data_IF_766757262035
#
_entry.id   IF_766757262035
#
_cell.length_a   1.000
_cell.length_b   1.000
_cell.length_c   1.000
_cell.angle_alpha   90.00
_cell.angle_beta   90.00
_cell.angle_gamma   90.00
#
_symmetry.space_group_name_H-M   'P 1'
#
loop_
_entity.id
_entity.type
_entity.pdbx_description
1 polymer ?
#
# COMPACT_ATOMS: atom_id res chain seq x y z
N UNK A 1 -5.97 -8.36 -34.91
CA UNK A 1 -4.99 -8.18 -33.16
C UNK A 1 -6.09 -8.05 -32.57
N UNK A 2 -5.21 -8.47 -31.24
CA UNK A 2 -6.19 -8.98 -29.91
C UNK A 2 -6.20 -7.42 -29.08
N UNK A 3 -6.75 -6.18 -29.32
CA UNK A 3 -6.38 -5.25 -28.48
C UNK A 3 -6.42 -5.28 -26.87
N UNK A 4 -7.08 -6.24 -26.11
CA UNK A 4 -7.18 -6.13 -24.54
C UNK A 4 -5.71 -6.78 -24.71
N UNK A 5 -4.99 -7.76 -25.24
CA UNK A 5 -3.58 -8.31 -24.73
C UNK A 5 -2.56 -7.27 -25.13
N UNK A 6 -2.74 -6.28 -26.11
CA UNK A 6 -1.97 -5.12 -26.53
C UNK A 6 -2.12 -4.19 -25.10
N UNK A 7 -3.26 -3.89 -24.72
CA UNK A 7 -3.66 -2.87 -23.61
C UNK A 7 -3.24 -3.18 -22.76
N UNK A 8 -3.11 -4.69 -22.06
CA UNK A 8 -2.86 -5.23 -20.87
C UNK A 8 -1.58 -5.32 -21.08
N UNK A 9 -0.07 -5.82 -21.49
CA UNK A 9 0.76 -5.43 -21.65
C UNK A 9 1.40 -3.56 -21.58
N UNK A 10 0.82 -2.65 -22.63
CA UNK A 10 1.08 -2.01 -22.54
C UNK A 10 0.76 -0.82 -21.00
N UNK A 11 0.08 -1.48 -20.10
CA UNK A 11 -0.40 -1.12 -18.53
C UNK A 11 0.46 -1.12 -17.76
N UNK A 12 1.29 -2.59 -18.15
CA UNK A 12 2.48 -3.10 -17.92
C UNK A 12 3.51 -2.71 -18.02
N UNK A 13 4.23 -2.11 -18.88
CA UNK A 13 5.05 -1.20 -20.18
C UNK A 13 5.39 0.44 -18.65
N UNK A 14 4.01 0.79 -18.56
CA UNK A 14 3.13 2.20 -17.99
C UNK A 14 3.84 2.06 -16.54
N UNK A 15 3.20 0.73 -15.68
CA UNK A 15 3.52 0.79 -14.61
C UNK A 15 4.72 0.56 -13.98
N UNK A 16 6.13 -0.12 -14.96
CA UNK A 16 7.19 0.03 -14.39
C UNK A 16 7.87 1.55 -14.60
N UNK A 17 7.34 2.33 -16.05
CA UNK A 17 8.12 3.35 -16.20
C UNK A 17 6.92 4.25 -15.40
N UNK A 18 6.16 4.32 -14.78
CA UNK A 18 5.75 4.98 -13.52
C UNK A 18 6.72 4.84 -12.12
N UNK A 19 6.83 3.43 -11.63
CA UNK A 19 7.25 2.93 -10.88
C UNK A 19 9.44 3.78 -11.08
N UNK A 20 9.59 3.83 -12.21
CA UNK A 20 10.63 4.05 -12.25
C UNK A 20 10.88 5.24 -12.19
N UNK A 21 9.85 6.38 -12.54
CA UNK A 21 10.11 8.23 -12.04
C UNK A 21 9.77 7.78 -10.71
N UNK A 22 8.37 7.62 -10.11
CA UNK A 22 8.29 7.66 -8.36
C UNK A 22 9.70 7.49 -8.09
N UNK A 23 10.66 6.50 -8.17
CA UNK A 23 11.73 6.34 -7.56
C UNK A 23 13.20 6.53 -8.35
N UNK A 24 13.26 7.63 -9.08
CA UNK A 24 14.40 8.35 -9.36
C UNK A 24 15.33 9.47 -8.29
N UNK A 25 14.09 9.44 -7.37
CA UNK A 25 14.63 10.56 -6.43
C UNK A 25 13.86 10.43 -5.02
N UNK A 26 14.69 10.06 -4.15
CA UNK A 26 13.95 9.43 -2.74
C UNK A 26 13.20 11.16 -2.33
N UNK A 27 13.38 11.96 -2.79
CA UNK A 27 12.99 13.07 -1.54
C UNK A 27 11.14 12.96 -2.34
N UNK A 28 11.20 12.57 -3.59
CA UNK A 28 9.80 12.28 -4.27
C UNK A 28 9.38 11.28 -4.38
N UNK A 29 9.84 10.26 -3.51
CA UNK A 29 9.77 8.82 -3.50
C UNK A 29 8.32 8.39 -3.00
N UNK A 30 7.31 8.12 -3.86
CA UNK A 30 5.68 8.27 -3.34
C UNK A 30 5.61 6.53 -3.23
N UNK A 31 6.15 5.98 -1.76
CA UNK A 31 5.94 4.52 -1.48
C UNK A 31 4.35 4.45 -1.64
N UNK A 32 3.50 5.05 -1.27
CA UNK A 32 1.99 4.49 -1.10
C UNK A 32 2.02 4.27 -2.62
N UNK A 33 1.80 5.22 -3.68
CA UNK A 33 1.69 5.08 -5.16
C UNK A 33 2.34 3.32 -5.87
N UNK A 34 3.78 3.72 -5.72
CA UNK A 34 4.49 2.55 -5.77
C UNK A 34 4.22 1.47 -5.65
N UNK A 35 3.44 0.91 -3.93
CA UNK A 35 2.95 0.16 -3.38
C UNK A 35 1.50 -0.51 -4.44
N UNK A 36 0.71 0.42 -4.49
CA UNK A 36 -0.39 0.68 -5.09
C UNK A 36 -0.41 0.18 -6.93
N UNK A 37 0.49 0.42 -7.56
CA UNK A 37 1.02 0.46 -8.65
C UNK A 37 1.35 -2.03 -8.80
N UNK A 38 2.11 -2.12 -7.66
CA UNK A 38 2.55 -3.20 -7.57
C UNK A 38 1.81 -4.20 -7.40
N UNK A 39 0.82 -3.90 -6.20
CA UNK A 39 0.09 -4.96 -5.57
C UNK A 39 -0.98 -5.08 -6.62
N UNK A 40 -1.39 -4.57 -7.87
CA UNK A 40 -1.85 -4.79 -8.58
C UNK A 40 -1.35 -6.11 -9.89
N UNK A 41 -0.02 -6.24 -9.70
CA UNK A 41 0.58 -7.08 -10.78
C UNK A 41 1.09 -8.27 -9.74
N UNK A 42 1.30 -8.37 -8.41
CA UNK A 42 1.65 -9.42 -8.32
C UNK A 42 0.81 -10.74 -8.15
N UNK A 43 -1.06 -10.60 -8.42
CA UNK A 43 -1.87 -11.87 -8.86
C UNK A 43 -2.33 -11.46 -10.36
N UNK A 44 -1.60 -10.35 -10.92
CA UNK A 44 -1.93 -10.50 -12.26
C UNK A 44 -0.47 -10.95 -13.26
N UNK A 45 0.50 -11.36 -13.01
CA UNK A 45 1.73 -11.43 -13.48
C UNK A 45 1.71 -12.89 -14.43
N UNK A 46 0.85 -13.72 -13.19
CA UNK A 46 0.92 -15.31 -14.00
C UNK A 46 -0.34 -15.41 -14.84
N UNK A 47 -1.39 -14.85 -15.20
CA UNK A 47 -2.79 -14.84 -16.07
C UNK A 47 -2.16 -14.37 -17.23
N UNK A 48 -1.11 -12.85 -16.89
CA UNK A 48 -0.95 -12.14 -18.00
C UNK A 48 0.10 -12.88 -18.88
N UNK A 49 1.16 -13.54 -18.12
CA UNK A 49 1.86 -14.64 -18.78
C UNK A 49 1.30 -15.95 -19.53
N UNK A 50 -0.01 -16.25 -19.07
CA UNK A 50 -0.50 -17.48 -19.53
C UNK A 50 -1.70 -17.76 -20.59
N UNK A 51 -2.06 -15.81 -20.56
CA UNK A 51 -2.57 -14.76 -21.84
C UNK A 51 -1.33 -15.11 -23.00
N UNK A 52 -0.60 -14.88 -22.70
CA UNK A 52 0.40 -14.30 -23.99
C UNK A 52 0.89 -15.98 -24.61
N UNK A 53 0.94 -16.45 -23.60
CA UNK A 53 1.21 -18.21 -24.20
C UNK A 53 -0.01 -18.67 -25.15
N UNK A 54 -1.28 -18.70 -24.64
CA UNK A 54 -2.04 -19.22 -25.04
C UNK A 54 -2.23 -19.48 -26.60
N UNK A 55 -2.68 -20.68 -26.79
CA UNK A 55 -2.91 -21.26 -28.63
C UNK A 55 -4.17 -20.79 -28.46
N UNK A 56 -3.98 -19.93 -30.17
CA UNK A 56 -4.86 -19.15 -31.04
C UNK A 56 -5.09 -17.88 -30.20
N UNK A 57 -5.49 -16.85 -31.20
CA UNK A 57 -5.66 -15.62 -31.18
C UNK A 57 -6.87 -15.34 -30.27
N UNK A 58 -7.98 -15.90 -30.52
CA UNK A 58 -9.23 -15.76 -29.78
C UNK A 58 -9.11 -16.07 -28.55
N UNK A 59 -8.69 -17.20 -27.78
CA UNK A 59 -8.32 -17.72 -26.56
C UNK A 59 -7.34 -16.75 -26.11
N UNK A 60 -6.36 -15.87 -26.14
CA UNK A 60 -5.34 -14.86 -25.62
C UNK A 60 -6.16 -13.42 -25.71
N UNK A 61 -7.05 -13.21 -26.81
CA UNK A 61 -7.79 -12.40 -26.62
C UNK A 61 -8.81 -12.65 -25.34
N UNK A 62 -9.35 -13.49 -24.90
CA UNK A 62 -10.52 -14.00 -23.96
C UNK A 62 -9.88 -14.14 -22.61
N UNK A 63 -8.77 -14.81 -22.54
CA UNK A 63 -8.30 -14.56 -21.07
C UNK A 63 -7.50 -13.14 -20.51
N UNK A 64 -6.67 -12.61 -21.90
CA UNK A 64 -6.64 -11.24 -21.43
C UNK A 64 -7.39 -10.20 -21.18
N UNK A 65 -8.75 -10.12 -21.90
CA UNK A 65 -10.40 -9.60 -21.05
C UNK A 65 -10.48 -10.20 -19.64
N UNK A 66 -10.42 -11.19 -19.69
CA UNK A 66 -10.66 -11.79 -18.04
C UNK A 66 -9.78 -11.31 -16.99
N UNK A 67 -8.55 -11.01 -17.55
CA UNK A 67 -7.13 -10.79 -16.37
C UNK A 67 -6.76 -9.04 -16.37
N UNK A 68 -7.67 -8.33 -17.42
CA UNK A 68 -7.81 -6.92 -16.88
C UNK A 68 -9.23 -6.66 -16.06
N UNK A 69 -9.85 -7.38 -16.58
CA UNK A 69 -10.95 -7.00 -15.84
C UNK A 69 -11.21 -7.58 -14.01
N UNK A 70 -10.42 -8.42 -14.42
CA UNK A 70 -9.99 -9.10 -12.63
C UNK A 70 -9.33 -8.07 -12.11
N UNK A 71 -7.74 -7.64 -12.79
CA UNK A 71 -7.52 -6.31 -12.23
C UNK A 71 -7.98 -5.26 -11.94
N UNK A 72 -9.14 -4.70 -12.82
CA UNK A 72 -9.90 -3.21 -12.89
C UNK A 72 -10.86 -3.63 -11.41
N UNK A 73 -11.25 -4.79 -11.56
CA UNK A 73 -12.50 -5.23 -10.44
C UNK A 73 -12.47 -4.72 -9.11
N UNK A 74 -11.22 -4.42 -7.91
CA UNK A 74 -10.89 -4.19 -6.80
C UNK A 74 -11.23 -2.21 -6.61
N UNK A 75 -12.46 -2.13 -6.94
CA UNK A 75 -12.93 -0.88 -6.54
C UNK A 75 -12.62 0.19 -8.12
N UNK A 76 -13.27 1.33 -7.52
CA UNK A 76 -13.42 2.46 -8.39
C UNK A 76 -12.04 3.18 -8.76
N UNK A 77 -10.86 3.23 -7.86
CA UNK A 77 -10.07 4.01 -7.89
C UNK A 77 -9.00 3.03 -8.84
N UNK A 78 -9.17 1.83 -9.02
CA UNK A 78 -8.27 1.07 -9.41
C UNK A 78 -8.45 0.73 -11.03
N UNK A 79 -10.18 0.60 -10.97
CA UNK A 79 -10.99 0.63 -12.51
C UNK A 79 -10.62 1.84 -13.00
N UNK A 80 -10.49 2.84 -12.38
CA UNK A 80 -10.30 3.87 -13.75
C UNK A 80 -8.67 4.70 -13.86
N UNK A 81 -7.78 3.80 -12.83
CA UNK A 81 -6.22 3.70 -12.84
C UNK A 81 -5.97 2.82 -14.24
N UNK A 82 -6.58 1.54 -14.42
CA UNK A 82 -6.30 0.85 -15.37
C UNK A 82 -6.60 1.38 -16.96
N UNK A 83 -7.98 1.72 -17.00
CA UNK A 83 -8.37 2.24 -17.98
C UNK A 83 -7.61 3.65 -18.72
N UNK A 84 -7.14 4.55 -18.01
CA UNK A 84 -5.87 5.60 -17.91
C UNK A 84 -4.80 5.29 -18.16
N UNK A 85 -4.03 4.12 -17.22
CA UNK A 85 -3.50 3.13 -17.91
C UNK A 85 -3.04 2.54 -19.44
N UNK A 86 -3.84 2.50 -19.70
CA UNK A 86 -4.63 1.51 -21.26
C UNK A 86 -4.64 2.98 -22.11
N UNK A 87 -4.91 3.58 -21.94
CA UNK A 87 -5.35 4.61 -23.00
C UNK A 87 -3.60 6.01 -22.90
N UNK A 88 -3.15 5.73 -22.12
CA UNK A 88 -1.43 6.28 -22.42
C UNK A 88 -0.34 5.67 -22.68
N UNK A 89 -1.19 4.09 -22.75
CA UNK A 89 -0.58 3.36 -23.67
C UNK A 89 -0.65 2.87 -25.20
N UNK A 90 -1.66 3.90 -25.50
CA UNK A 90 -2.34 3.73 -26.87
C UNK A 90 -3.45 3.13 -27.42
N UNK A 91 -3.69 2.30 -26.35
CA UNK A 91 -4.82 0.98 -26.27
C UNK A 91 -6.07 1.21 -25.44
N UNK A 92 -7.30 2.26 -26.08
CA UNK A 92 -8.32 2.87 -25.27
C UNK A 92 -8.80 0.99 -24.65
N UNK A 93 -9.63 0.96 -23.86
CA UNK A 93 -10.07 0.18 -23.72
C UNK A 93 -12.09 0.36 -23.18
N UNK A 94 -12.47 -0.81 -22.98
CA UNK A 94 -13.41 -0.50 -22.57
C UNK A 94 -14.35 -2.16 -21.57
N UNK A 95 -14.43 -1.72 -20.12
CA UNK A 95 -14.57 -2.61 -19.29
C UNK A 95 -15.95 -2.35 -18.32
N UNK A 96 -16.94 -3.24 -18.48
CA UNK A 96 -17.82 -3.05 -17.34
C UNK A 96 -17.43 -2.45 -16.20
N UNK A 97 -18.34 -1.38 -15.47
CA UNK A 97 -18.23 -1.26 -13.96
C UNK A 97 -17.94 -1.96 -13.00
N UNK A 98 -16.76 -1.50 -11.93
CA UNK A 98 -16.41 -2.73 -11.35
C UNK A 98 -17.06 -2.93 -9.83
N UNK A 99 -16.97 -4.57 -9.61
CA UNK A 99 -17.83 -4.55 -8.33
C UNK A 99 -18.26 -3.89 -7.34
N UNK A 100 -18.76 -2.89 -7.65
CA UNK A 100 -18.87 -1.99 -5.90
C UNK A 100 -18.95 -2.84 -4.78
N UNK A 101 -17.13 -2.72 -4.24
CA UNK A 101 -17.25 -3.15 -2.62
C UNK A 101 -18.31 -2.25 -1.96
N UNK A 102 -19.08 -3.07 -0.87
CA UNK A 102 -19.81 -2.20 -0.48
C UNK A 102 -19.46 -1.01 0.43
N UNK A 103 -19.43 0.43 0.37
CA UNK A 103 -18.57 1.62 1.02
C UNK A 103 -19.36 1.07 2.17
N UNK A 104 -19.72 0.48 3.33
CA UNK A 104 -20.47 0.14 4.38
C UNK A 104 -20.05 -1.31 4.69
N UNK A 105 -21.06 -1.98 6.06
CA UNK A 105 -21.08 -3.47 6.52
C UNK A 105 -21.45 -3.84 5.19
N UNK A 106 -20.72 -5.09 5.77
CA UNK A 106 -20.70 -6.59 4.65
C UNK A 106 -20.76 -8.09 5.81
N UNK A 107 -20.91 -8.67 5.19
CA UNK A 107 -21.21 -9.91 5.97
C UNK A 107 -19.55 -10.74 5.35
N UNK A 108 -19.04 -10.99 6.49
CA UNK A 108 -17.73 -12.49 6.49
C UNK A 108 -18.12 -13.68 5.58
N UNK A 109 -16.98 -14.24 5.31
CA UNK A 109 -17.16 -15.73 4.71
C UNK A 109 -17.80 -16.56 6.20
N UNK A 110 -18.10 -16.21 7.27
CA UNK A 110 -18.98 -17.02 7.84
C UNK A 110 -20.02 -16.51 8.20
N UNK A 111 -20.76 -15.40 7.24
CA UNK A 111 -22.09 -14.75 8.02
C UNK A 111 -22.22 -13.66 8.47
N UNK A 112 -21.38 -13.23 9.34
CA UNK A 112 -21.39 -12.17 10.60
C UNK A 112 -20.87 -11.03 10.00
N UNK A 113 -21.74 -9.73 10.27
CA UNK A 113 -22.08 -8.61 9.78
C UNK A 113 -20.50 -7.97 10.35
N UNK A 114 -19.99 -7.04 9.52
CA UNK A 114 -18.00 -6.67 9.51
C UNK A 114 -18.53 -5.14 9.00
N UNK A 115 -17.70 -4.28 9.64
CA UNK A 115 -17.96 -3.06 9.19
C UNK A 115 -17.10 -2.93 8.19
N UNK A 116 -17.44 -1.92 6.92
CA UNK A 116 -16.80 -1.24 6.10
C UNK A 116 -15.53 0.06 6.52
N UNK A 117 -14.98 0.23 5.37
CA UNK A 117 -14.80 1.81 5.38
C UNK A 117 -15.68 2.87 5.49
N UNK A 118 -16.17 3.71 6.77
CA UNK A 118 -16.55 4.73 6.62
C UNK A 118 -15.78 6.48 6.54
N UNK A 119 -16.70 6.69 5.59
CA UNK A 119 -16.06 8.75 5.89
C UNK A 119 -16.49 8.85 7.67
N UNK A 120 -14.99 9.96 7.84
CA UNK A 120 -15.42 10.28 9.07
C UNK A 120 -16.26 11.59 8.96
N UNK A 121 -17.76 11.73 9.00
CA UNK A 121 -18.50 12.72 9.08
C UNK A 121 -18.90 12.76 10.85
N UNK A 122 -19.80 13.54 10.93
CA UNK A 122 -20.02 13.79 12.40
C UNK A 122 -21.46 13.26 12.83
N UNK A 123 -21.84 12.45 11.84
CA UNK A 123 -22.85 11.37 12.34
C UNK A 123 -21.62 10.18 12.28
N UNK A 124 -20.91 9.42 11.80
CA UNK A 124 -20.23 8.61 11.88
C UNK A 124 -19.47 8.68 13.41
N UNK A 125 -19.20 9.82 13.33
CA UNK A 125 -18.13 10.16 14.72
C UNK A 125 -19.15 9.82 16.14
N UNK A 126 -20.49 10.32 16.01
CA UNK A 126 -21.80 10.35 17.08
C UNK A 126 -21.92 8.49 17.17
N UNK A 127 -22.21 7.84 16.29
CA UNK A 127 -22.19 6.28 16.11
C UNK A 127 -20.79 5.47 16.90
N UNK A 128 -19.68 5.85 16.26
CA UNK A 128 -18.46 5.33 16.92
C UNK A 128 -18.87 5.70 18.29
N UNK A 129 -18.92 6.99 18.60
CA UNK A 129 -18.44 7.46 19.99
C UNK A 129 -19.76 6.52 21.22
N UNK A 130 -20.87 6.19 20.27
CA UNK A 130 -22.03 5.56 21.39
C UNK A 130 -21.34 4.02 21.61
N UNK A 131 -20.64 3.97 20.79
CA UNK A 131 -20.16 2.09 20.84
C UNK A 131 -18.57 2.02 21.62
N UNK A 132 -17.68 3.47 21.25
CA UNK A 132 -16.40 2.89 22.26
C UNK A 132 -15.86 4.30 23.31
N UNK A 133 -15.19 3.90 23.53
CA UNK A 133 -14.45 5.11 24.94
C UNK A 133 -13.60 5.34 24.05
N UNK A 134 -13.23 6.80 23.85
CA UNK A 134 -12.37 7.85 23.21
C UNK A 134 -11.43 8.40 23.84
N UNK A 135 -12.18 8.91 25.60
CA UNK A 135 -11.52 9.80 26.51
C UNK A 135 -10.72 8.45 27.32
N UNK A 136 -10.44 7.61 27.20
CA UNK A 136 -9.80 6.34 27.23
C UNK A 136 -8.65 5.43 26.38
N UNK A 137 -9.13 5.76 25.15
CA UNK A 137 -8.63 5.27 23.89
C UNK A 137 -6.80 6.01 23.84
N UNK A 138 -6.06 4.77 23.52
CA UNK A 138 -4.79 4.58 23.30
C UNK A 138 -4.39 5.25 22.32
N UNK A 139 -3.40 6.02 21.38
CA UNK A 139 -3.09 5.81 20.33
C UNK A 139 -1.69 4.77 20.21
N UNK A 140 -2.47 3.65 18.76
CA UNK A 140 -1.13 2.10 18.94
C UNK A 140 -0.79 2.98 17.93
N UNK A 141 -0.66 3.08 16.78
CA UNK A 141 0.40 3.61 15.49
C UNK A 141 -0.13 5.10 14.93
N UNK A 142 0.99 5.74 14.89
CA UNK A 142 0.81 7.22 13.85
C UNK A 142 1.92 7.15 12.49
N UNK A 143 1.36 7.14 11.60
CA UNK A 143 2.15 6.84 10.61
C UNK A 143 2.00 8.19 9.58
N UNK A 144 3.20 9.33 9.50
CA UNK A 144 2.68 10.72 8.41
C UNK A 144 3.77 10.22 7.10
N UNK A 145 2.85 10.48 6.15
CA UNK A 145 4.37 10.21 4.93
C UNK A 145 3.72 11.21 3.75
N UNK A 146 4.63 11.37 2.84
CA UNK A 146 4.36 12.18 1.69
C UNK A 146 3.50 10.88 0.57
N UNK A 147 2.58 11.50 -0.06
CA UNK A 147 2.51 10.69 -1.32
C UNK A 147 1.51 11.90 -2.52
N UNK A 148 1.70 11.51 -3.68
CA UNK A 148 1.38 12.50 -4.47
C UNK A 148 1.58 14.13 -4.33
N UNK A 149 2.66 14.72 -3.75
CA UNK A 149 2.70 16.12 -3.55
C UNK A 149 2.21 16.42 -2.18
N UNK A 150 1.54 16.01 -1.47
CA UNK A 150 0.31 15.71 -0.58
C UNK A 150 1.01 14.86 0.65
N UNK A 151 0.50 15.61 2.39
CA UNK A 151 0.92 14.49 3.12
C UNK A 151 -0.56 13.46 3.29
N UNK A 152 -0.35 12.62 3.73
CA UNK A 152 -1.26 11.40 3.92
C UNK A 152 -1.01 10.89 5.72
N UNK A 153 -1.86 10.57 6.82
CA UNK A 153 -1.61 10.13 7.97
C UNK A 153 -2.42 8.79 8.02
N UNK A 154 -1.97 8.05 8.87
CA UNK A 154 -2.80 7.01 9.49
C UNK A 154 -2.58 7.37 11.04
N UNK A 155 -3.55 6.75 11.62
CA UNK A 155 -3.56 6.78 13.11
C UNK A 155 -4.61 5.75 13.61
N UNK A 156 -3.86 4.38 14.12
CA UNK A 156 -4.50 3.73 14.85
C UNK A 156 -5.17 3.97 16.21
N UNK A 157 -6.05 3.74 16.48
CA UNK A 157 -6.66 4.18 18.02
C UNK A 157 -6.51 2.74 18.92
N UNK A 158 -6.70 2.16 20.13
CA UNK A 158 -7.18 0.93 20.88
C UNK A 158 -8.55 1.63 21.71
N UNK A 159 -9.58 1.18 21.55
CA UNK A 159 -9.87 1.92 22.29
C UNK A 159 -11.33 0.67 23.58
N UNK A 160 -11.64 0.96 24.61
CA UNK A 160 -12.44 0.03 25.35
C UNK A 160 -14.31 0.38 24.82
N UNK A 161 -14.65 -0.98 24.49
CA UNK A 161 -15.92 -0.99 24.02
C UNK A 161 -17.09 -0.73 25.14
N UNK A 162 -18.10 0.25 24.70
CA UNK A 162 -18.91 0.39 25.41
C UNK A 162 -20.44 -0.50 25.40
N UNK A 163 -20.19 -1.25 24.83
CA UNK A 163 -21.04 -2.75 24.88
C UNK A 163 -20.29 -3.83 25.17
N UNK A 164 -21.63 -5.23 25.85
CA UNK A 164 -21.54 -6.92 26.16
C UNK A 164 -20.50 -6.62 25.11
N UNK A 165 -18.80 -7.68 25.21
CA UNK A 165 -18.06 -8.25 24.39
C UNK A 165 -17.29 -9.29 25.12
N UNK A 166 -17.44 -10.91 24.79
CA UNK A 166 -16.60 -11.46 25.69
C UNK A 166 -14.97 -11.35 25.04
N UNK A 167 -14.29 -11.32 26.80
CA UNK A 167 -13.08 -10.78 25.97
C UNK A 167 -12.48 -9.16 26.72
N UNK A 168 -11.24 -9.24 27.07
CA UNK A 168 -10.63 -8.18 27.94
C UNK A 168 -9.78 -7.30 26.69
N UNK A 169 -10.08 -7.89 25.47
CA UNK A 169 -9.32 -7.11 24.05
C UNK A 169 -9.88 -5.70 23.51
N UNK A 170 -8.95 -4.50 23.45
CA UNK A 170 -9.41 -3.31 23.22
C UNK A 170 -10.10 -3.36 21.88
N UNK A 171 -10.83 -2.64 21.07
CA UNK A 171 -11.24 -2.48 19.75
C UNK A 171 -10.41 -1.58 18.87
N UNK A 172 -9.51 -2.32 17.75
CA UNK A 172 -9.00 -1.15 17.00
C UNK A 172 -9.78 -0.63 16.05
N UNK A 173 -9.68 0.77 15.78
CA UNK A 173 -10.02 1.72 14.82
C UNK A 173 -8.61 2.01 13.60
N UNK A 174 -8.60 2.07 12.53
CA UNK A 174 -7.74 2.63 11.72
C UNK A 174 -8.55 3.97 11.09
N UNK A 175 -7.57 4.97 11.33
CA UNK A 175 -8.03 6.55 10.80
C UNK A 175 -7.12 6.48 9.79
N UNK A 176 -7.45 6.94 8.49
CA UNK A 176 -6.42 7.13 7.30
C UNK A 176 -7.10 8.78 7.06
N UNK A 177 -6.22 9.72 6.76
CA UNK A 177 -6.36 11.49 6.52
C UNK A 177 -5.66 11.08 5.28
N UNK A 178 -6.41 12.07 4.27
CA UNK A 178 -5.97 12.76 2.86
C UNK A 178 -5.52 14.31 3.40
N UNK A 179 -4.35 14.75 2.72
CA UNK A 179 -4.48 16.09 2.79
C UNK A 179 -4.04 16.54 3.83
N UNK A 180 -2.80 15.91 4.63
CA UNK A 180 -2.57 16.38 6.19
C UNK A 180 -1.98 17.70 6.35
N UNK A 181 -2.23 18.69 6.59
CA UNK A 181 -2.01 20.40 6.49
C UNK A 181 -1.94 20.38 7.91
N UNK A 182 -2.39 19.76 9.03
CA UNK A 182 -1.62 20.25 10.69
C UNK A 182 -1.34 18.69 11.05
N UNK A 183 -0.11 19.02 11.74
CA UNK A 183 0.59 17.50 12.82
C UNK A 183 1.14 18.35 13.91
N UNK A 184 0.85 17.78 14.54
CA UNK A 184 1.89 18.14 15.94
C UNK A 184 0.94 16.45 17.12
N UNK A 185 2.38 14.99 17.36
CA UNK A 185 2.18 14.65 17.97
C UNK A 185 3.66 13.99 19.09
N UNK A 186 3.18 14.08 20.00
CA UNK A 186 4.46 13.97 21.51
C UNK A 186 3.29 12.73 22.15
N UNK A 187 4.58 11.78 22.45
CA UNK A 187 4.41 10.42 23.14
C UNK A 187 3.39 10.76 24.24
N UNK A 188 3.53 11.68 24.91
CA UNK A 188 2.79 11.89 25.92
C UNK A 188 1.40 12.11 25.50
N UNK A 189 1.12 12.48 24.14
CA UNK A 189 -0.39 12.62 23.65
C UNK A 189 -1.04 11.66 23.09
N UNK A 190 -0.58 10.20 23.65
CA UNK A 190 -1.10 9.27 23.48
C UNK A 190 -2.40 8.52 23.96
N UNK A 191 -2.83 9.15 25.06
CA UNK A 191 -4.16 8.39 25.75
C UNK A 191 -5.16 10.06 25.45
N UNK A 192 -6.48 9.95 25.29
CA UNK A 192 -7.68 10.66 24.66
C UNK A 192 -7.46 10.69 23.36
N UNK A 193 -8.72 10.56 23.06
CA UNK A 193 -9.12 11.06 21.75
C UNK A 193 -10.10 11.47 21.74
N UNK A 194 -10.30 12.48 20.60
CA UNK A 194 -11.79 13.25 20.45
C UNK A 194 -11.48 13.94 18.71
N UNK A 195 -12.60 13.79 17.87
CA UNK A 195 -13.03 13.83 17.00
C UNK A 195 -13.50 15.10 16.70
N UNK A 196 -13.18 15.98 15.73
CA UNK A 196 -13.98 17.60 15.28
C UNK A 196 -14.08 17.21 14.09
N UNK A 197 -15.53 17.58 13.27
CA UNK A 197 -15.59 17.25 11.23
C UNK A 197 -16.39 18.84 11.26
N UNK A 198 -15.69 19.98 11.02
CA UNK A 198 -16.26 20.96 10.40
C UNK A 198 -16.40 21.06 8.61
N UNK A 199 -17.22 21.55 8.39
CA UNK A 199 -17.60 21.69 7.11
C UNK A 199 -15.87 21.58 6.12
N UNK A 200 -15.45 20.46 5.54
CA UNK A 200 -14.33 20.22 4.21
C UNK A 200 -13.35 19.43 5.09
N UNK A 201 -13.33 19.55 6.39
CA UNK A 201 -11.60 19.08 7.18
C UNK A 201 -12.31 17.98 8.51
N UNK A 202 -11.38 17.26 8.55
CA UNK A 202 -11.58 16.10 9.72
C UNK A 202 -10.12 16.51 10.83
N UNK A 203 -10.86 16.67 12.01
CA UNK A 203 -9.85 17.09 12.83
C UNK A 203 -9.44 16.27 14.34
N UNK A 204 -8.48 15.05 14.31
CA UNK A 204 -8.24 14.36 15.10
C UNK A 204 -7.72 14.73 16.68
N UNK A 205 -7.68 15.08 17.58
CA UNK A 205 -6.79 15.76 18.66
C UNK A 205 -6.47 14.35 19.64
N UNK A 206 -5.27 14.64 20.12
CA UNK A 206 -4.77 13.58 20.76
C UNK A 206 -4.30 13.84 22.08
N UNK A 207 -4.61 13.65 23.08
CA UNK A 207 -4.46 13.74 24.79
C UNK A 207 -4.58 14.97 24.75
N UNK A 208 -3.50 15.90 25.38
CA UNK A 208 -3.74 17.48 26.00
C UNK A 208 -3.31 18.19 24.56
N UNK A 209 -1.96 17.83 23.68
CA UNK A 209 -2.13 18.97 22.68
C UNK A 209 -1.73 18.11 21.21
N UNK A 210 -1.94 16.80 20.89
CA UNK A 210 -1.77 16.51 19.60
C UNK A 210 -2.90 16.60 18.94
N UNK A 211 -2.57 16.76 17.29
CA UNK A 211 -3.54 16.92 16.54
C UNK A 211 -3.19 16.42 15.39
N UNK A 212 -4.43 15.91 14.61
CA UNK A 212 -3.79 15.51 12.94
C UNK A 212 -4.99 16.23 12.54
N UNK A 213 -4.90 16.75 11.26
CA UNK A 213 -5.36 17.92 10.58
C UNK A 213 -5.70 17.03 9.16
N UNK A 214 -7.02 16.79 8.73
CA UNK A 214 -6.64 16.88 6.96
C UNK A 214 -7.62 17.13 6.25
N UNK A 215 -7.48 16.93 4.84
CA UNK A 215 -8.58 17.52 3.96
C UNK A 215 -10.13 16.35 4.15
N UNK A 216 -9.78 15.01 4.84
CA UNK A 216 -10.75 14.09 4.78
C UNK A 216 -10.02 12.95 5.13
N UNK A 217 -11.14 12.18 5.78
CA UNK A 217 -10.95 11.19 6.96
C UNK A 217 -11.36 9.82 6.37
N UNK A 218 -10.83 8.78 6.50
CA UNK A 218 -11.91 7.53 6.78
C UNK A 218 -11.68 6.72 7.95
N UNK A 219 -12.73 6.25 8.46
CA UNK A 219 -12.63 4.96 9.89
C UNK A 219 -12.76 3.92 8.96
N UNK A 220 -11.79 2.98 9.80
CA UNK A 220 -11.61 1.25 8.97
C UNK A 220 -12.00 0.54 10.78
N UNK A 221 -12.83 0.17 10.98
CA UNK A 221 -13.16 -0.67 11.97
C UNK A 221 -12.34 -2.28 11.86
N UNK A 222 -11.58 -2.65 12.91
CA UNK A 222 -10.95 -3.75 12.95
C UNK A 222 -11.71 -4.32 13.88
N UNK A 223 -12.88 -4.10 14.71
CA UNK A 223 -13.18 -4.88 16.01
C UNK A 223 -14.09 -6.24 15.58
N UNK A 224 -13.22 -7.41 15.86
CA UNK A 224 -13.82 -8.56 15.49
C UNK A 224 -14.93 -8.97 16.35
N UNK A 225 -15.70 -7.94 17.12
CA UNK A 225 -16.85 -8.02 17.85
C UNK A 225 -18.13 -7.02 17.96
N UNK A 226 -17.43 -6.29 16.47
CA UNK A 226 -18.04 -5.56 16.12
C UNK A 226 -19.84 -5.83 15.94
N UNK A 227 -19.94 -6.67 15.38
CA UNK A 227 -21.68 -7.55 15.09
C UNK A 227 -22.36 -7.32 16.80
N UNK A 228 -21.38 -7.29 17.67
CA UNK A 228 -22.36 -7.11 19.00
C UNK A 228 -22.40 -5.87 19.39
N UNK A 229 -22.29 -4.86 18.35
CA UNK A 229 -22.28 -3.41 19.15
C UNK A 229 -23.77 -2.89 18.43
N UNK A 230 -23.99 -1.76 18.69
CA UNK A 230 -25.57 -1.37 18.29
C UNK A 230 -25.51 -1.03 17.45
N UNK A 231 -24.14 -0.39 16.37
CA UNK A 231 -24.31 -0.19 14.50
C UNK A 231 -23.96 -1.83 14.17
N UNK A 232 -23.59 -2.79 14.49
CA UNK A 232 -23.52 -3.80 13.98
C UNK A 232 -24.29 -4.89 14.02
N UNK A 233 -25.58 -4.85 15.50
CA UNK A 233 -26.33 -5.21 15.38
C UNK A 233 -27.96 -5.04 14.41
N UNK A 234 -27.68 -3.14 13.99
CA UNK A 234 -28.60 -2.39 13.06
C UNK A 234 -27.89 -2.79 11.83
N UNK A 235 -27.04 -3.04 11.50
CA UNK A 235 -26.39 -3.40 9.94
C UNK A 235 -27.05 -4.66 9.56
N UNK A 236 -26.52 -5.59 10.68
CA UNK A 236 -26.83 -7.15 10.58
C UNK A 236 -28.34 -7.59 9.99
N UNK A 237 -29.55 -6.43 10.69
CA UNK A 237 -30.59 -6.60 10.65
C UNK A 237 -30.87 -6.31 9.43
N UNK A 238 -30.61 -5.51 8.23
CA UNK A 238 -30.18 -4.84 7.27
C UNK A 238 -29.70 -5.77 5.78
N UNK A 239 -28.37 -6.25 6.16
CA UNK A 239 -27.60 -6.79 5.19
C UNK A 239 -28.16 -8.48 4.60
N UNK A 240 -28.19 -8.24 3.52
CA UNK A 240 -28.71 -9.62 2.55
C UNK A 240 -27.91 -10.72 3.39
N UNK A 241 -28.92 -12.34 3.19
CA UNK A 241 -27.46 -13.47 3.52
C UNK A 241 -26.85 -13.29 2.76
N UNK A 242 -25.28 -13.59 3.14
CA UNK A 242 -23.80 -13.65 2.49
C UNK A 242 -24.59 -14.70 1.09
N UNK A 243 -24.92 -13.74 0.16
CA UNK A 243 -24.66 -14.80 -1.10
C UNK A 243 -22.73 -15.09 -1.37
N UNK A 244 -23.02 -16.51 -1.51
CA UNK A 244 -21.51 -16.55 -1.56
C UNK A 244 -21.66 -16.48 -3.51
N UNK A 245 -20.73 -15.56 -3.91
CA UNK A 245 -20.42 -15.29 -5.47
C UNK A 245 -19.29 -15.97 -5.37
N UNK A 246 -19.21 -17.09 -5.79
CA UNK A 246 -17.57 -17.74 -6.21
C UNK A 246 -16.58 -16.72 -6.87
N UNK A 247 -15.91 -16.12 -5.83
CA UNK A 247 -14.79 -15.21 -5.96
C UNK A 247 -13.77 -15.54 -7.89
N UNK A 248 -14.36 -14.90 -8.70
CA UNK A 248 -13.78 -15.79 -10.10
C UNK A 248 -12.66 -15.00 -9.90
N UNK A 249 -11.68 -16.13 -10.21
CA UNK A 249 -10.06 -15.80 -10.63
C UNK A 249 -10.09 -16.03 -12.12
N UNK A 250 -8.87 -14.90 -12.66
CA UNK A 250 -8.81 -15.73 -13.99
C UNK A 250 -7.89 -16.61 -13.95
N UNK A 251 -7.77 -17.31 -15.34
CA UNK A 251 -6.95 -18.96 -15.69
C UNK A 251 -5.79 -18.57 -15.31
N UNK A 252 -5.10 -19.10 -14.79
CA UNK A 252 -3.40 -18.52 -14.72
C UNK A 252 -2.76 -19.74 -15.92
N UNK A 253 -3.23 -20.70 -16.12
CA UNK A 253 -2.81 -21.45 -16.84
C UNK A 253 -1.73 -22.40 -16.90
N UNK A 254 -1.56 -23.39 -17.18
CA UNK A 254 -0.67 -24.19 -17.04
C UNK A 254 0.85 -23.58 -17.90
N UNK A 255 1.49 -22.57 -17.11
CA UNK A 255 2.57 -21.90 -17.41
C UNK A 255 3.90 -23.18 -16.78
N UNK A 256 4.94 -23.72 -18.00
CA UNK A 256 5.63 -24.38 -17.95
C UNK A 256 7.06 -23.98 -18.43
N UNK A 257 8.10 -24.50 -18.16
CA UNK A 257 10.11 -23.74 -18.50
C UNK A 257 9.51 -22.73 -18.32
N UNK A 258 10.73 -22.15 -19.17
CA UNK A 258 10.97 -19.99 -19.16
C UNK A 258 10.08 -19.37 -19.09
N UNK A 259 8.54 -19.39 -19.39
CA UNK A 259 7.58 -18.88 -19.90
C UNK A 259 7.40 -18.75 -17.91
N UNK A 260 7.08 -20.23 -17.41
CA UNK A 260 7.23 -20.40 -15.76
C UNK A 260 7.85 -18.79 -15.01
N UNK A 261 9.42 -19.50 -15.27
CA UNK A 261 10.17 -18.54 -14.50
C UNK A 261 10.52 -17.18 -15.06
N UNK A 262 9.94 -16.68 -16.04
CA UNK A 262 9.87 -15.19 -16.37
C UNK A 262 8.45 -14.88 -15.90
N UNK A 263 7.57 -15.65 -15.60
CA UNK A 263 6.58 -14.99 -14.18
C UNK A 263 6.65 -14.83 -13.19
N UNK A 264 7.93 -15.98 -12.64
CA UNK A 264 8.00 -16.04 -10.90
C UNK A 264 8.95 -15.12 -11.00
N UNK A 265 10.23 -14.66 -11.88
CA UNK A 265 10.68 -13.56 -11.88
C UNK A 265 9.93 -11.85 -11.63
N UNK A 266 9.19 -12.14 -12.72
CA UNK A 266 8.66 -10.85 -12.66
C UNK A 266 7.46 -10.27 -11.65
N UNK A 267 6.81 -11.50 -10.94
CA UNK A 267 5.82 -11.14 -9.87
C UNK A 267 6.69 -11.02 -8.97
N UNK A 268 7.97 -12.05 -8.36
CA UNK A 268 8.73 -11.69 -7.75
C UNK A 268 9.74 -9.99 -7.49
N UNK A 269 9.50 -9.06 -8.35
CA UNK A 269 10.65 -8.16 -8.59
C UNK A 269 8.56 -7.37 -8.70
N UNK A 270 7.42 -7.58 -8.72
CA UNK A 270 6.68 -6.55 -7.95
C UNK A 270 6.23 -7.01 -6.93
N UNK A 271 6.61 -8.39 -6.00
CA UNK A 271 6.59 -8.36 -4.19
C UNK A 271 7.48 -7.63 -3.67
N UNK A 272 8.74 -7.64 -4.53
CA UNK A 272 9.87 -7.00 -3.63
C UNK A 272 9.54 -5.26 -3.67
N UNK A 273 9.39 -4.80 -4.83
CA UNK A 273 8.92 -3.46 -4.88
C UNK A 273 7.63 -3.02 -3.62
N UNK A 274 6.78 -3.99 -3.81
CA UNK A 274 5.43 -3.79 -3.40
C UNK A 274 5.89 -3.93 -1.41
N UNK A 275 6.58 -4.49 -0.97
CA UNK A 275 7.11 -4.83 0.16
C UNK A 275 7.87 -3.73 0.76
N UNK A 276 8.05 -2.44 -0.53
CA UNK A 276 9.03 -1.22 -0.10
C UNK A 276 7.54 -0.63 1.20
N UNK A 277 6.58 -1.33 1.00
CA UNK A 277 5.29 -0.66 1.81
C UNK A 277 5.61 -0.84 3.30
N UNK A 278 6.11 -2.22 3.42
CA UNK A 278 7.12 -2.32 4.98
C UNK A 278 8.06 -1.47 5.27
N UNK A 279 7.78 -0.43 6.56
CA UNK A 279 8.99 0.58 7.00
C UNK A 279 10.30 -0.10 7.23
N UNK A 280 10.32 -1.61 7.44
CA UNK A 280 11.79 -2.08 7.52
C UNK A 280 12.40 -2.38 5.78
N UNK A 281 11.81 -2.26 5.21
CA UNK A 281 12.63 -2.35 3.52
C UNK A 281 12.53 -1.82 2.45
N UNK A 282 11.49 -0.36 3.50
CA UNK A 282 11.53 1.02 1.76
C UNK A 282 13.19 1.11 1.97
N UNK A 283 13.73 0.84 3.11
CA UNK A 283 15.39 1.94 2.11
C UNK A 283 16.32 0.73 1.69
N UNK A 284 15.91 -0.40 1.86
CA UNK A 284 16.57 -1.64 0.93
C UNK A 284 16.47 -2.03 -0.09
N UNK A 285 14.42 -2.15 -0.55
CA UNK A 285 14.20 -2.70 -1.69
C UNK A 285 14.81 -1.34 -2.94
N UNK A 286 16.02 -2.10 -3.79
CA UNK A 286 16.45 -1.33 -5.01
C UNK A 286 15.17 -0.94 -6.16
N UNK A 287 14.05 -0.25 -5.50
CA UNK A 287 12.34 0.09 -6.47
C UNK A 287 13.25 0.24 -7.85
N UNK A 288 14.21 1.38 -8.06
CA UNK A 288 14.30 2.63 -8.73
C UNK A 288 15.06 0.88 -10.05
N UNK A 289 15.98 0.71 -9.77
CA UNK A 289 16.38 -0.78 -10.27
C UNK A 289 15.75 -1.79 -10.78
N UNK A 290 15.19 -2.34 -9.98
CA UNK A 290 13.21 -3.01 -10.44
C UNK A 290 13.20 -2.60 -12.21
N UNK A 291 13.04 -1.69 -11.90
CA UNK A 291 11.84 -0.60 -12.59
C UNK A 291 12.34 -0.21 -13.84
N UNK A 292 14.24 -0.19 -13.68
CA UNK A 292 14.94 0.04 -15.24
C UNK A 292 14.89 -1.53 -16.16
N UNK A 293 15.06 -2.58 -15.10
CA UNK A 293 15.38 -3.84 -14.93
C UNK A 293 14.20 -4.45 -15.97
N UNK A 294 12.97 -3.86 -15.72
CA UNK A 294 12.30 -4.46 -16.46
C UNK A 294 11.12 -3.88 -17.21
N UNK A 295 12.22 -2.56 -17.38
CA UNK A 295 11.39 -1.41 -18.67
C UNK A 295 11.08 -2.41 -19.76
N UNK A 296 9.75 -2.40 -20.22
CA UNK A 296 9.44 -2.70 -21.20
C UNK A 296 8.51 -4.37 -21.19
N UNK A 297 8.87 -4.60 -19.80
CA UNK A 297 8.33 -6.20 -19.40
C UNK A 297 7.02 -7.16 -20.52
N UNK A 298 5.88 -5.74 -20.20
CA UNK A 298 4.83 -6.21 -21.23
C UNK A 298 4.76 -6.10 -22.39
N UNK A 299 5.47 -5.33 -23.55
CA UNK A 299 6.30 -5.46 -24.60
C UNK A 299 7.03 -7.08 -25.12
N UNK A 300 7.70 -7.10 -24.48
CA UNK A 300 8.69 -8.41 -24.31
C UNK A 300 8.02 -9.37 -24.34
N UNK A 301 7.21 -10.24 -23.22
CA UNK A 301 6.52 -10.81 -22.85
C UNK A 301 5.56 -11.15 -23.92
N UNK A 302 4.77 -10.41 -24.52
CA UNK A 302 4.00 -10.17 -25.48
C UNK A 302 5.16 -10.96 -26.86
N UNK A 303 5.93 -10.52 -27.67
CA UNK A 303 6.93 -10.67 -27.87
C UNK A 303 7.23 -12.14 -28.06
N UNK A 304 7.43 -12.78 -27.01
CA UNK A 304 7.75 -14.01 -26.30
C UNK A 304 7.09 -14.87 -26.64
N UNK A 305 5.56 -15.04 -25.91
CA UNK A 305 4.56 -15.53 -26.16
C UNK A 305 4.41 -15.87 -27.56
N UNK A 306 4.39 -15.17 -28.74
CA UNK A 306 4.23 -15.14 -29.83
C UNK A 306 5.03 -15.90 -30.65
N UNK A 307 6.25 -15.89 -30.25
CA UNK A 307 7.18 -16.60 -30.77
C UNK A 307 6.95 -18.10 -31.67
N UNK A 308 7.23 -18.60 -32.17
CA UNK A 308 7.26 -20.20 -32.61
C UNK A 308 9.01 -20.64 -31.89
N UNK A 309 9.36 -20.04 -31.34
CA UNK A 309 10.62 -20.82 -30.33
C UNK A 309 10.15 -20.07 -29.31
N UNK A 310 9.13 -20.38 -28.87
CA UNK A 310 8.83 -19.41 -27.31
C UNK A 310 9.72 -19.69 -26.56
N UNK A 311 9.86 -21.03 -25.77
CA UNK A 311 11.07 -21.25 -24.90
C UNK A 311 12.46 -20.50 -25.38
N UNK A 312 13.06 -21.03 -26.32
CA UNK A 312 14.50 -20.13 -26.85
C UNK A 312 14.28 -18.24 -25.99
N UNK A 313 12.66 -17.67 -26.65
CA UNK A 313 12.78 -16.84 -26.20
C UNK A 313 12.15 -16.00 -25.26
N UNK A 314 12.20 -16.77 -24.15
CA UNK A 314 11.73 -16.60 -22.79
C UNK A 314 12.98 -16.87 -22.20
N UNK A 315 13.74 -17.96 -22.61
CA UNK A 315 14.93 -17.93 -22.34
C UNK A 315 16.18 -16.69 -22.72
N UNK A 316 15.69 -16.37 -23.64
CA UNK A 316 16.70 -15.33 -24.08
C UNK A 316 16.23 -13.62 -23.37
N UNK A 317 14.55 -13.97 -22.70
CA UNK A 317 14.04 -12.48 -22.12
C UNK A 317 14.15 -12.73 -20.31
N UNK A 318 14.55 -13.75 -19.43
CA UNK A 318 15.05 -14.07 -18.31
C UNK A 318 16.67 -13.64 -18.55
N UNK A 319 17.60 -13.95 -19.38
CA UNK A 319 18.81 -13.66 -19.22
C UNK A 319 19.19 -11.92 -19.79
N UNK A 320 18.19 -11.55 -20.31
CA UNK A 320 18.04 -9.58 -20.31
C UNK A 320 17.75 -9.06 -19.26
N UNK A 321 16.98 -9.37 -18.56
CA UNK A 321 16.56 -9.11 -16.86
C UNK A 321 17.18 -9.53 -16.00
N UNK A 322 18.17 -10.50 -15.61
CA UNK A 322 19.12 -10.82 -15.55
C UNK A 322 20.44 -9.62 -15.32
N UNK A 323 20.71 -9.81 -16.86
CA UNK A 323 21.62 -8.72 -16.98
C UNK A 323 21.78 -6.87 -16.74
N UNK A 324 20.27 -6.77 -17.00
CA UNK A 324 19.91 -5.36 -16.86
C UNK A 324 20.16 -5.32 -15.14
N UNK A 325 19.49 -5.84 -14.43
CA UNK A 325 19.06 -5.99 -12.87
C UNK A 325 20.91 -5.67 -12.25
N UNK A 326 22.00 -5.95 -12.86
CA UNK A 326 23.03 -5.95 -12.77
C UNK A 326 23.63 -6.55 -11.54
N UNK A 327 24.83 -6.22 -10.82
CA UNK A 327 25.14 -6.41 -9.20
C UNK A 327 24.34 -6.45 -8.44
N UNK A 328 23.52 -5.55 -8.32
CA UNK A 328 22.37 -5.42 -7.59
C UNK A 328 21.04 -6.36 -7.13
N UNK A 329 20.65 -6.50 -8.26
CA UNK A 329 19.55 -7.62 -8.32
C UNK A 329 19.91 -9.13 -8.69
N UNK A 330 21.38 -9.05 -8.88
CA UNK A 330 21.64 -10.51 -9.29
C UNK A 330 21.61 -11.85 -7.84
N UNK A 331 21.87 -11.08 -7.17
CA UNK A 331 21.41 -12.24 -5.99
C UNK A 331 19.94 -12.15 -5.31
N UNK A 332 19.38 -10.88 -5.83
CA UNK A 332 18.30 -10.98 -4.99
C UNK A 332 17.26 -11.80 -6.26
N UNK A 333 17.50 -12.14 -7.59
CA UNK A 333 16.89 -13.00 -8.50
C UNK A 333 17.37 -14.53 -8.13
N UNK A 334 18.22 -14.78 -7.68
CA UNK A 334 18.84 -15.77 -6.70
C UNK A 334 18.20 -16.56 -5.57
N UNK A 335 17.80 -15.51 -4.53
CA UNK A 335 17.23 -15.33 -3.46
C UNK A 335 15.81 -16.17 -3.86
N UNK A 336 15.61 -17.48 -3.64
CA UNK A 336 14.15 -17.98 -3.72
C UNK A 336 13.27 -18.05 -2.05
N UNK A 337 12.50 -16.83 -1.52
CA UNK A 337 11.94 -16.67 -0.61
C UNK A 337 12.58 -17.46 0.65
N UNK A 338 13.82 -17.43 1.26
CA UNK A 338 13.99 -17.99 2.90
C UNK A 338 14.67 -17.54 3.24
N UNK A 339 15.06 -16.25 3.28
CA UNK A 339 15.04 -15.38 4.25
C UNK A 339 14.21 -13.81 4.24
N UNK A 340 14.23 -13.45 5.04
CA UNK A 340 13.89 -11.98 5.15
C UNK A 340 15.03 -11.23 5.15
N UNK A 341 15.78 -10.69 4.14
CA UNK A 341 16.97 -9.92 4.20
C UNK A 341 16.43 -8.27 4.29
N UNK A 342 16.01 -8.01 5.91
CA UNK A 342 16.19 -6.79 6.53
C UNK A 342 17.74 -6.80 6.88
N UNK A 343 18.26 -5.61 5.84
CA UNK A 343 19.72 -5.36 6.43
C UNK A 343 19.57 -4.31 7.21
N UNK A 344 20.63 -4.81 8.01
CA UNK A 344 20.67 -4.02 9.26
C UNK A 344 20.23 -2.40 9.17
N UNK A 345 20.08 -1.96 9.46
CA UNK A 345 19.54 -0.12 9.91
C UNK A 345 20.79 0.35 9.90
N UNK A 346 20.69 1.34 9.22
CA UNK A 346 22.31 2.08 8.91
C UNK A 346 23.04 2.74 10.64
N UNK A 347 23.63 2.41 10.87
CA UNK A 347 23.62 2.49 12.69
C UNK A 347 24.65 4.33 12.25
N UNK A 348 24.96 4.76 11.23
CA UNK A 348 25.18 6.46 11.29
C UNK A 348 24.31 7.04 11.65
N UNK A 349 24.22 8.26 11.88
CA UNK A 349 23.47 9.43 12.01
C UNK A 349 23.21 9.77 10.08
N UNK A 350 21.73 10.17 9.96
CA UNK A 350 21.30 10.54 8.47
C UNK A 350 22.48 12.02 8.42
N UNK A 351 22.78 12.17 7.29
CA UNK A 351 22.76 13.51 6.81
C UNK A 351 22.15 14.88 7.42
N UNK A 352 22.57 15.62 8.02
CA UNK A 352 22.20 17.58 8.62
C UNK A 352 20.84 17.54 7.18
N UNK A 353 21.65 17.18 5.68
CA UNK A 353 20.84 17.75 4.74
C UNK A 353 19.42 16.49 4.09
N UNK A 354 19.51 15.65 5.14
CA UNK A 354 18.21 15.13 4.39
C UNK A 354 17.01 15.36 5.17
N UNK A 355 16.06 15.07 4.47
CA UNK A 355 14.19 15.14 4.21
C UNK A 355 13.72 14.62 5.04
N UNK A 356 12.77 14.53 5.51
CA UNK A 356 11.64 13.64 6.05
C UNK A 356 10.85 13.07 5.42
N UNK A 357 10.66 11.91 4.75
CA UNK A 357 9.65 11.53 3.85
C UNK A 357 8.45 10.64 5.11
N UNK A 358 9.43 9.80 5.95
CA UNK A 358 7.95 9.44 6.96
C UNK A 358 8.63 9.70 8.26
N UNK A 359 7.50 9.58 9.15
CA UNK A 359 7.45 9.66 10.60
C UNK A 359 6.86 8.28 11.11
N UNK A 360 6.74 7.24 11.66
CA UNK A 360 5.87 6.26 12.36
C UNK A 360 6.53 6.37 13.52
N UNK A 361 4.83 6.17 14.43
CA UNK A 361 5.21 5.86 16.12
C UNK A 361 4.11 4.94 16.40
N UNK A 362 4.74 3.55 16.94
CA UNK A 362 3.96 2.31 16.86
C UNK A 362 4.56 1.83 18.37
N UNK A 363 3.35 1.47 19.17
CA UNK A 363 3.12 0.69 20.69
C UNK A 363 3.34 -0.99 20.65
N UNK A 364 3.62 -1.49 21.50
CA UNK A 364 3.89 -2.89 21.25
C UNK A 364 2.30 -3.19 20.80
N UNK A 365 2.62 -4.18 20.18
CA UNK A 365 1.48 -5.04 19.07
C UNK A 365 1.83 -6.80 19.75
N UNK A 366 0.97 -7.64 19.41
CA UNK A 366 1.28 -9.00 18.82
C UNK A 366 2.48 -9.04 18.37
N UNK A 367 3.22 -9.00 17.23
CA UNK A 367 4.04 -9.03 16.48
C UNK A 367 5.60 -7.84 16.89
N UNK A 368 5.46 -6.79 17.51
CA UNK A 368 6.50 -5.95 18.11
C UNK A 368 6.11 -5.76 19.29
N UNK A 369 7.16 -6.11 20.64
CA UNK A 369 7.22 -5.98 21.59
C UNK A 369 7.61 -4.43 22.33
N UNK A 370 8.07 -4.03 21.15
CA UNK A 370 8.52 -2.80 22.19
C UNK A 370 7.89 -1.38 21.69
N UNK A 371 7.88 -0.34 22.24
CA UNK A 371 7.53 0.78 21.67
C UNK A 371 8.40 1.21 20.13
N UNK A 372 8.21 1.63 19.48
CA UNK A 372 9.31 1.97 18.65
C UNK A 372 8.73 3.59 17.72
N UNK A 373 10.14 4.22 16.84
CA UNK A 373 9.62 5.25 16.94
C UNK A 373 10.42 4.67 15.14
N UNK A 374 9.85 4.61 13.97
CA UNK A 374 10.86 4.96 12.80
C UNK A 374 10.34 6.42 11.82
N UNK A 375 12.21 6.96 11.53
CA UNK A 375 11.66 7.55 10.56
C UNK A 375 12.58 7.19 9.21
N UNK A 376 11.98 7.32 8.20
CA UNK A 376 12.65 7.40 6.54
C UNK A 376 12.93 9.00 6.01
N UNK A 377 14.16 8.93 5.57
CA UNK A 377 14.71 10.33 5.12
C UNK A 377 15.18 10.20 3.84
N UNK A 378 14.71 10.92 3.16
CA UNK A 378 15.79 11.17 1.74
C UNK A 378 16.88 11.39 2.39
N UNK A 379 18.13 11.12 1.94
CA UNK A 379 19.65 11.37 2.17
C UNK A 379 20.17 12.01 0.62
N UNK A 380 21.05 12.93 0.60
CA UNK A 380 21.92 13.55 -0.19
C UNK A 380 22.71 12.43 -0.67
N UNK A 381 22.98 12.37 -1.94
CA UNK A 381 23.47 11.42 -2.89
C UNK A 381 23.67 11.56 -4.06
N UNK A 382 23.96 10.87 -5.57
CA UNK A 382 23.83 10.59 -6.73
C UNK A 382 23.93 9.40 -7.06
N UNK A 383 22.44 8.87 -7.28
CA UNK A 383 21.22 9.80 -7.27
C UNK A 383 21.10 9.61 -5.04
N UNK A 384 19.69 10.16 -5.23
CA UNK A 384 19.46 10.49 -3.24
C UNK A 384 19.23 8.95 -2.99
N UNK A 385 19.13 8.88 -2.00
CA UNK A 385 19.32 7.80 -1.43
C UNK A 385 17.77 7.85 0.00
N UNK A 386 17.48 6.57 0.31
CA UNK A 386 16.63 5.91 1.02
C UNK A 386 17.60 5.50 2.50
N UNK A 387 17.45 6.50 3.57
CA UNK A 387 17.71 6.26 4.41
C UNK A 387 16.66 5.93 5.99
N UNK A 388 16.60 4.59 6.72
CA UNK A 388 15.74 4.37 8.01
C UNK A 388 16.51 4.68 9.28
N UNK A 389 15.76 5.18 9.91
CA UNK A 389 16.00 5.43 11.49
C UNK A 389 14.99 4.12 12.22
N UNK A 390 15.42 4.02 13.40
CA UNK A 390 14.51 2.96 14.22
C UNK A 390 15.28 3.50 15.46
N UNK A 391 14.36 3.82 16.35
CA UNK A 391 14.30 4.26 17.63
C UNK A 391 13.88 3.17 18.84
N UNK A 392 14.27 2.04 19.57
CA UNK A 392 13.47 1.02 20.21
C UNK A 392 12.47 1.85 21.53
N UNK A 393 11.94 2.06 22.10
CA UNK A 393 11.37 2.47 23.03
C UNK A 393 12.02 3.63 23.89
N UNK A 394 11.93 4.66 22.68
CA UNK A 394 11.92 6.42 22.49
C UNK A 394 11.36 6.98 23.66
N UNK A 395 12.46 7.84 24.63
CA UNK A 395 12.16 8.47 25.20
C UNK A 395 11.33 9.89 24.97
N UNK A 396 11.91 10.16 23.62
CA UNK A 396 10.83 11.34 23.10
C UNK A 396 10.46 10.80 21.57
N UNK A 397 8.85 11.06 21.58
CA UNK A 397 8.90 11.14 19.68
C UNK A 397 7.80 12.62 20.04
N UNK A 398 8.76 13.30 19.25
CA UNK A 398 7.71 14.74 18.48
C UNK A 398 8.12 14.67 17.58
N UNK A 399 6.63 15.40 16.38
CA UNK A 399 6.75 15.17 14.77
C UNK A 399 5.86 16.77 14.54
N UNK A 400 6.12 17.26 14.05
CA UNK A 400 4.93 18.29 13.14
C UNK A 400 5.14 18.33 11.82
N UNK A 401 4.26 19.14 11.24
CA UNK A 401 4.16 18.77 9.78
C UNK A 401 5.16 19.95 8.93
N UNK A 402 5.79 20.68 9.34
CA UNK A 402 6.56 21.55 9.17
C UNK A 402 7.93 21.05 8.86
N UNK A 403 8.31 20.13 9.62
CA UNK A 403 9.21 18.53 9.84
C UNK A 403 9.50 18.66 8.52
N UNK A 404 8.43 18.18 7.47
CA UNK A 404 8.57 17.42 6.12
C UNK A 404 9.19 18.25 5.17
N UNK A 405 9.03 19.95 5.48
CA UNK A 405 8.92 20.68 4.28
C UNK A 405 10.44 21.79 4.34
N UNK A 406 11.03 20.40 5.42
CA UNK A 406 12.75 21.49 6.07
C UNK A 406 13.90 20.37 5.83
N UNK A 407 14.98 20.33 6.25
CA UNK A 407 16.17 19.80 6.13
C UNK A 407 15.86 19.23 7.61
N UNK A 408 16.61 18.27 7.59
CA UNK A 408 16.86 17.49 9.00
C UNK A 408 17.32 18.25 10.33
N UNK A 409 18.27 18.93 9.62
CA UNK A 409 19.07 19.99 10.90
C UNK A 409 18.21 21.10 10.88
N UNK A 410 17.46 22.21 10.19
CA UNK A 410 16.66 22.65 10.47
C UNK A 410 15.08 22.17 11.66
N UNK A 411 14.47 21.19 10.64
CA UNK A 411 14.06 20.62 11.97
C UNK A 411 14.25 20.33 13.40
N UNK A 412 15.13 19.98 13.25
CA UNK A 412 15.96 19.64 14.70
C UNK A 412 16.20 21.23 15.65
N UNK A 413 16.56 21.80 15.19
CA UNK A 413 17.17 22.95 15.39
C UNK A 413 15.83 23.84 15.94
N UNK A 414 15.01 23.70 15.04
CA UNK A 414 13.44 24.26 15.39
C UNK A 414 12.33 23.54 16.27
N UNK A 415 12.59 22.37 16.76
CA UNK A 415 12.15 21.47 17.70
C UNK A 415 10.96 20.81 16.69
N UNK A 416 10.96 20.66 15.91
CA UNK A 416 9.87 20.37 14.88
C UNK A 416 9.89 18.85 14.69
N UNK A 417 10.47 17.89 14.92
CA UNK A 417 11.21 16.76 14.81
C UNK A 417 12.49 16.25 16.05
N UNK A 418 12.07 15.44 16.69
CA UNK A 418 12.99 15.02 18.21
C UNK A 418 12.64 13.68 18.71
N UNK A 419 13.64 12.61 18.39
CA UNK A 419 13.85 11.39 18.44
C UNK A 419 15.03 11.29 19.60
N UNK A 420 14.68 10.37 20.89
CA UNK A 420 15.84 9.72 21.69
C UNK A 420 15.60 8.69 22.13
#
# INVERSE_FOLDING_TARGET
>A
MGEMLEAWAGVLDRSWAEIAALSADARNFDRLRVNRIADVWDNNTFPFVGAACARGAGRRENLALQGVRWMADFGATRHAWVLEQAVAAGHPIELPPPMKHPNGPVRDGEGTATPGTMDLTAETIEELAADYAFDTAEVRTLCVQRSEGVLVGEVTIAASRRYQADGGDLAELRIQFEGVDQLRFEQSDRCGVSFDCQAGTTLLRLGDRGVVQGASGTVSNRDVRWSRSKAGRTADAVLPPLQRAKVWEPERGLLEGTACEAAELLRWAMIMVRSSWALSLIHTTPVHEYALAFAGAGTDILAAGRSFRREAAFRRLVNRWRSAGGELLLPLFDQTLKTDPALPDADDPPEPDSQLMVADYTTPSFFDRTNASTFVFASPGTPWGRRRIRVENPQQFAVRVEAFGTTLCAAQQGGLLAVS
#
